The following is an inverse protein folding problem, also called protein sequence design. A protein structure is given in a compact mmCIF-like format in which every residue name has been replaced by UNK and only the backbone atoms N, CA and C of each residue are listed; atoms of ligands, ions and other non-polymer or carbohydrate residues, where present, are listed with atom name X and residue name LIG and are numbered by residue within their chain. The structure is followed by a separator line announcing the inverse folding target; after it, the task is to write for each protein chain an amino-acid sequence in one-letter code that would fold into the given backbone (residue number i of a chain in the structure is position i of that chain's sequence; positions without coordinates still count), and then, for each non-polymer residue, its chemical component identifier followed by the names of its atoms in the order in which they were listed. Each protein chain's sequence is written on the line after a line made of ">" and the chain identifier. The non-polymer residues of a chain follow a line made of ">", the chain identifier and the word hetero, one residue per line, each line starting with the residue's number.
data_IF_176943799059
#
_entry.id   IF_176943799059
#
_cell.length_a   1.000
_cell.length_b   1.000
_cell.length_c   1.000
_cell.angle_alpha   90.00
_cell.angle_beta   90.00
_cell.angle_gamma   90.00
#
_symmetry.space_group_name_H-M   'P 1'
#
loop_
_entity.id
_entity.type
_entity.pdbx_description
1 polymer ?
#
# COMPACT_ATOMS: atom_id res chain seq x y z
N UNK A 1 6.17 7.75 -69.46
CA UNK A 1 5.23 6.24 -68.90
C UNK A 1 5.72 6.84 -67.30
N UNK A 2 4.99 7.34 -66.72
CA UNK A 2 5.18 7.60 -65.32
C UNK A 2 4.40 7.02 -64.42
N UNK A 3 4.79 5.63 -63.56
CA UNK A 3 4.10 5.06 -62.56
C UNK A 3 3.68 5.74 -61.21
N UNK A 4 2.55 6.25 -61.14
CA UNK A 4 1.85 6.64 -59.84
C UNK A 4 1.77 5.23 -58.94
N UNK A 5 3.09 5.08 -57.70
CA UNK A 5 2.71 4.48 -57.11
C UNK A 5 1.87 4.54 -55.87
N UNK A 6 0.39 4.13 -55.58
CA UNK A 6 -0.71 4.81 -54.90
C UNK A 6 -0.46 3.68 -53.64
N UNK A 7 0.29 4.65 -52.54
CA UNK A 7 0.67 4.25 -51.43
C UNK A 7 -0.81 4.04 -50.49
N UNK A 8 -0.98 2.82 -50.37
CA UNK A 8 -2.45 2.52 -49.29
C UNK A 8 -1.64 2.75 -48.18
N UNK A 9 -2.22 3.71 -47.69
CA UNK A 9 -1.88 4.41 -45.91
C UNK A 9 -3.47 2.87 -45.40
N UNK A 10 -2.89 2.42 -44.62
CA UNK A 10 -3.56 1.53 -44.00
C UNK A 10 -3.86 2.34 -42.59
N UNK A 11 -4.49 3.22 -42.79
CA UNK A 11 -5.11 3.85 -41.24
C UNK A 11 -5.95 2.46 -40.11
N UNK A 12 -5.14 1.83 -39.60
CA UNK A 12 -5.73 1.28 -38.55
C UNK A 12 -6.79 1.93 -37.36
N UNK A 13 -7.87 2.27 -37.61
CA UNK A 13 -8.58 2.53 -36.89
C UNK A 13 -8.77 2.45 -35.53
N UNK A 14 -7.79 2.85 -34.56
CA UNK A 14 -7.58 2.61 -33.42
C UNK A 14 -9.59 3.42 -32.67
N UNK A 15 -10.34 2.48 -32.85
CA UNK A 15 -11.37 2.39 -32.56
C UNK A 15 -11.17 2.89 -30.81
N UNK A 16 -11.63 4.42 -30.74
CA UNK A 16 -11.83 4.56 -29.23
C UNK A 16 -12.30 4.33 -28.68
N UNK A 17 -12.47 3.53 -27.53
CA UNK A 17 -12.92 2.73 -26.66
C UNK A 17 -14.12 3.93 -25.81
N UNK A 18 -15.00 3.46 -25.96
CA UNK A 18 -16.38 4.23 -25.16
C UNK A 18 -15.94 4.46 -24.01
N UNK A 19 -16.40 5.47 -23.39
CA UNK A 19 -16.27 5.37 -21.91
C UNK A 19 -17.42 4.31 -21.20
N UNK A 20 -18.67 3.37 -22.16
CA UNK A 20 -19.28 2.55 -21.39
C UNK A 20 -18.46 1.03 -21.34
N UNK A 21 -17.73 0.56 -22.63
CA UNK A 21 -16.80 -0.22 -22.23
C UNK A 21 -15.58 -0.01 -21.26
N UNK A 22 -15.21 1.34 -21.20
CA UNK A 22 -14.13 1.67 -20.49
C UNK A 22 -14.72 1.23 -18.85
N UNK A 23 -15.37 1.26 -18.78
CA UNK A 23 -16.73 1.33 -17.47
C UNK A 23 -16.89 -0.18 -17.26
N UNK A 24 -17.24 -0.63 -17.98
CA UNK A 24 -17.48 -2.06 -17.92
C UNK A 24 -16.31 -3.38 -17.46
N UNK A 25 -14.80 -2.96 -18.38
CA UNK A 25 -13.59 -3.29 -18.63
C UNK A 25 -13.19 -3.25 -16.68
N UNK A 26 -13.24 -2.01 -16.50
CA UNK A 26 -13.04 -1.59 -15.17
C UNK A 26 -14.18 -2.53 -13.97
N UNK A 27 -15.28 -2.20 -14.20
CA UNK A 27 -16.27 -3.26 -13.52
C UNK A 27 -15.61 -4.84 -13.18
N UNK A 28 -15.08 -5.18 -14.73
CA UNK A 28 -14.74 -7.07 -14.87
C UNK A 28 -13.58 -7.19 -14.30
N UNK A 29 -12.55 -5.91 -14.26
CA UNK A 29 -11.39 -6.47 -13.56
C UNK A 29 -11.58 -6.50 -12.20
N UNK A 30 -12.21 -5.05 -11.35
CA UNK A 30 -12.63 -5.18 -10.05
C UNK A 30 -13.02 -6.40 -9.71
N UNK A 31 -14.02 -7.11 -10.03
CA UNK A 31 -14.31 -8.37 -9.57
C UNK A 31 -13.70 -9.75 -9.48
N UNK A 32 -12.91 -9.68 -10.88
CA UNK A 32 -11.89 -10.42 -10.85
C UNK A 32 -10.55 -10.81 -9.37
N UNK A 33 -10.13 -9.15 -9.15
CA UNK A 33 -9.52 -8.95 -8.27
C UNK A 33 -10.27 -9.18 -6.89
N UNK A 34 -11.25 -8.76 -6.84
CA UNK A 34 -11.90 -9.29 -5.44
C UNK A 34 -12.03 -11.04 -5.57
N UNK A 35 -13.04 -11.44 -6.31
CA UNK A 35 -13.03 -12.89 -6.28
C UNK A 35 -12.27 -13.76 -6.66
N UNK A 36 -10.62 -13.37 -7.60
CA UNK A 36 -9.80 -14.51 -7.73
C UNK A 36 -8.42 -14.00 -7.53
N UNK A 37 -8.13 -13.18 -6.78
CA UNK A 37 -6.47 -12.62 -7.07
C UNK A 37 -6.51 -12.06 -5.58
N UNK A 38 -7.82 -11.76 -4.21
CA UNK A 38 -7.64 -10.96 -2.80
C UNK A 38 -7.32 -12.13 -1.72
N UNK A 39 -6.40 -12.09 -1.15
CA UNK A 39 -6.38 -13.04 0.23
C UNK A 39 -7.01 -12.31 1.26
N UNK A 40 -8.34 -12.60 1.58
CA UNK A 40 -9.18 -11.42 2.15
C UNK A 40 -9.21 -10.16 2.02
N UNK A 41 -9.03 -9.66 0.87
CA UNK A 41 -9.07 -8.33 0.40
C UNK A 41 -7.98 -7.56 0.49
N UNK A 42 -6.91 -8.73 0.66
CA UNK A 42 -5.17 -7.89 0.29
C UNK A 42 -4.50 -8.35 -1.12
N UNK A 43 -3.55 -8.47 -1.24
CA UNK A 43 -2.39 -8.45 -2.51
C UNK A 43 -1.92 -8.46 -2.41
N UNK A 44 -0.52 -9.21 -2.93
CA UNK A 44 0.91 -9.32 -3.49
C UNK A 44 1.28 -8.57 -4.46
N UNK A 45 2.60 -8.37 -4.80
CA UNK A 45 3.18 -7.21 -5.87
C UNK A 45 3.02 -7.93 -7.12
N UNK A 46 3.01 -9.46 -7.34
CA UNK A 46 3.10 -10.48 -8.26
C UNK A 46 2.61 -11.84 -8.46
N UNK A 47 1.60 -12.17 -9.33
CA UNK A 47 1.11 -13.86 -8.90
C UNK A 47 1.58 -14.48 -10.15
N UNK A 48 1.59 -15.89 -10.01
CA UNK A 48 1.71 -16.79 -10.97
C UNK A 48 0.59 -16.24 -11.90
N UNK A 49 0.90 -17.13 -13.17
CA UNK A 49 -0.24 -17.10 -14.22
C UNK A 49 -1.55 -17.27 -13.65
N UNK A 50 -1.55 -19.00 -12.94
CA UNK A 50 -2.66 -19.58 -12.95
C UNK A 50 -3.28 -18.99 -11.40
N UNK A 51 -2.95 -17.87 -10.46
CA UNK A 51 -3.33 -17.99 -9.11
C UNK A 51 -2.94 -18.68 -7.87
N UNK A 52 -2.21 -19.65 -8.54
CA UNK A 52 -1.40 -20.82 -7.08
C UNK A 52 -0.75 -20.23 -6.34
N UNK A 53 -0.04 -19.09 -6.37
CA UNK A 53 0.58 -18.09 -5.63
C UNK A 53 0.90 -16.71 -5.67
N UNK A 54 0.96 -16.15 -4.56
CA UNK A 54 1.10 -14.84 -4.67
C UNK A 54 2.89 -14.33 -4.48
N UNK A 55 3.02 -13.46 -4.55
CA UNK A 55 5.07 -13.17 -4.38
C UNK A 55 4.95 -11.67 -4.34
N UNK A 56 5.97 -11.10 -3.31
CA UNK A 56 6.50 -10.71 -3.15
C UNK A 56 8.37 -10.13 -3.35
N UNK A 57 8.89 -8.76 -2.89
CA UNK A 57 10.31 -9.45 -2.44
C UNK A 57 10.39 -10.27 -1.44
N UNK A 58 9.56 -10.53 -0.88
CA UNK A 58 9.86 -11.46 0.55
C UNK A 58 8.79 -12.19 0.07
N UNK A 59 9.81 -13.98 0.49
CA UNK A 59 8.81 -15.02 0.33
C UNK A 59 7.41 -15.00 0.97
N UNK A 60 6.38 -15.38 0.53
CA UNK A 60 5.06 -14.83 1.44
C UNK A 60 4.42 -16.26 1.09
N UNK A 61 3.43 -16.95 2.42
CA UNK A 61 2.43 -17.70 2.17
C UNK A 61 1.02 -17.44 1.53
N UNK A 62 0.37 -18.10 1.58
CA UNK A 62 -0.88 -18.33 0.78
C UNK A 62 -2.43 -17.05 1.48
N UNK A 63 -1.32 -17.11 3.00
CA UNK A 63 -2.88 -16.44 4.25
C UNK A 63 -2.04 -15.01 4.41
N UNK A 64 -0.79 -14.72 3.59
CA UNK A 64 -0.13 -13.83 3.48
C UNK A 64 -0.67 -12.69 2.70
N UNK A 65 -0.31 -11.05 2.76
CA UNK A 65 -0.76 -10.26 2.31
C UNK A 65 0.34 -8.96 2.40
N UNK A 66 0.91 -8.48 1.37
CA UNK A 66 1.84 -7.44 1.28
C UNK A 66 1.67 -6.10 1.14
N UNK A 67 2.07 -5.04 1.79
CA UNK A 67 1.88 -4.02 2.68
C UNK A 67 2.68 -2.87 1.79
N UNK A 68 3.71 -2.97 1.10
CA UNK A 68 4.80 -2.14 -0.26
C UNK A 68 3.45 -1.11 -0.70
N UNK A 69 4.31 -0.19 -1.24
CA UNK A 69 3.43 0.63 -2.26
C UNK A 69 2.90 0.11 -3.55
N UNK A 70 3.33 -1.10 -3.99
CA UNK A 70 2.82 -1.90 -5.22
C UNK A 70 1.76 -2.65 -4.97
N UNK A 71 1.56 -3.32 -3.68
CA UNK A 71 0.56 -4.44 -3.61
C UNK A 71 -0.72 -3.72 -2.65
N UNK A 72 -1.12 -3.81 -2.01
CA UNK A 72 -2.01 -4.26 -1.23
C UNK A 72 -2.56 -2.66 -0.97
N UNK A 73 -1.64 -1.53 -0.46
CA UNK A 73 -2.37 -0.12 -0.61
C UNK A 73 -2.42 0.47 -1.54
N UNK A 74 -1.28 0.03 -3.14
CA UNK A 74 -1.89 0.67 -3.95
C UNK A 74 -3.54 0.12 -4.73
N UNK A 75 -3.54 -1.14 -4.98
CA UNK A 75 -4.83 -1.29 -5.18
C UNK A 75 -6.03 -0.81 -4.59
N UNK A 76 -5.70 -0.78 -3.33
CA UNK A 76 -6.87 0.42 -2.56
C UNK A 76 -7.11 0.82 -2.91
N UNK A 77 -5.70 2.13 -3.51
CA UNK A 77 -5.85 3.47 -3.79
C UNK A 77 -6.40 3.51 -5.66
N UNK A 78 -6.20 2.41 -6.02
CA UNK A 78 -6.65 2.22 -7.14
C UNK A 78 -8.56 2.26 -7.35
N UNK A 79 -8.74 1.66 -6.28
CA UNK A 79 -10.31 1.50 -6.22
C UNK A 79 -11.00 2.67 -5.79
N UNK A 80 -10.66 3.39 -4.61
CA UNK A 80 -10.73 5.18 -4.61
C UNK A 80 -10.58 5.86 -5.96
N UNK A 81 -9.79 5.45 -6.81
CA UNK A 81 -9.87 6.31 -7.79
C UNK A 81 -10.65 6.01 -8.93
N UNK A 82 -11.13 4.76 -8.94
CA UNK A 82 -11.98 4.63 -9.65
C UNK A 82 -13.70 4.72 -9.06
N UNK A 83 -13.74 4.98 -7.53
CA UNK A 83 -15.25 5.25 -6.85
C UNK A 83 -14.96 7.16 -7.25
N UNK A 84 -13.91 7.94 -7.21
CA UNK A 84 -13.89 9.05 -7.59
C UNK A 84 -14.20 9.55 -8.93
N UNK A 85 -14.09 8.74 -9.97
CA UNK A 85 -14.44 8.75 -11.12
C UNK A 85 -15.63 8.32 -11.98
N UNK A 86 -16.01 7.15 -10.46
CA UNK A 86 -17.54 6.76 -11.71
C UNK A 86 -18.51 6.72 -10.38
N UNK A 87 -18.30 6.92 -9.08
CA UNK A 87 -19.54 6.92 -7.61
C UNK A 87 -20.37 6.15 -7.92
N UNK A 88 -19.58 4.77 -8.27
CA UNK A 88 -20.11 3.60 -7.94
C UNK A 88 -19.57 2.41 -6.88
N UNK A 89 -20.33 2.33 -6.15
CA UNK A 89 -20.34 1.46 -4.39
C UNK A 89 -19.43 0.36 -4.46
N UNK A 90 -19.53 -0.53 -5.87
CA UNK A 90 -18.53 -1.57 -6.04
C UNK A 90 -16.99 -1.54 -5.31
N UNK A 91 -16.69 0.13 -5.97
CA UNK A 91 -15.47 0.56 -5.68
C UNK A 91 -15.08 1.09 -4.37
N UNK A 92 -15.64 1.23 -3.79
CA UNK A 92 -15.67 2.18 -2.09
C UNK A 92 -15.61 1.06 -1.29
N UNK A 93 -16.70 -0.40 -1.61
CA UNK A 93 -16.38 -1.42 -0.83
C UNK A 93 -15.38 -2.67 -1.32
N UNK A 94 -14.63 -2.08 -2.30
CA UNK A 94 -13.56 -2.74 -2.67
C UNK A 94 -12.58 -1.68 -1.81
N UNK A 95 -12.32 -0.65 -1.98
CA UNK A 95 -11.19 -0.10 -0.56
C UNK A 95 -11.50 -0.71 0.68
N UNK A 96 -13.29 -0.91 1.04
CA UNK A 96 -12.93 -1.08 2.21
C UNK A 96 -12.50 -2.12 2.80
N UNK A 97 -12.57 -2.97 1.96
CA UNK A 97 -11.98 -4.60 2.14
C UNK A 97 -10.67 -4.36 2.21
N UNK A 98 -9.67 -3.99 1.34
CA UNK A 98 -8.59 -3.70 1.05
C UNK A 98 -8.22 -2.66 2.76
N UNK A 99 -8.69 -1.74 2.92
CA UNK A 99 -8.45 -1.31 4.40
C UNK A 99 -8.45 -1.96 5.40
N UNK A 100 -9.65 -3.03 5.92
CA UNK A 100 -10.24 -3.89 6.71
C UNK A 100 -8.81 -4.98 7.12
N UNK A 101 -7.74 -5.67 5.91
CA UNK A 101 -6.80 -6.30 6.10
C UNK A 101 -5.68 -5.85 6.80
N UNK A 102 -5.75 -4.78 5.86
CA UNK A 102 -4.27 -3.60 6.73
C UNK A 102 -4.84 -3.27 8.30
N UNK A 103 -5.99 -2.64 8.56
CA UNK A 103 -6.18 -2.62 9.78
C UNK A 103 -6.30 -3.63 10.62
N UNK A 104 -6.30 -5.09 10.72
CA UNK A 104 -5.67 -6.00 11.24
C UNK A 104 -4.24 -6.91 11.43
N UNK A 105 -3.22 -5.65 10.12
CA UNK A 105 -2.31 -5.68 9.61
C UNK A 105 -1.33 -4.79 11.00
N UNK A 106 -2.70 -3.78 11.40
CA UNK A 106 -1.83 -2.82 12.40
C UNK A 106 -0.73 -3.18 13.18
N UNK A 107 1.15 -2.77 13.63
CA UNK A 107 1.28 -3.51 14.61
C UNK A 107 1.08 -2.09 15.64
N UNK A 108 1.24 -2.49 16.78
CA UNK A 108 1.48 -1.71 17.94
C UNK A 108 1.82 -1.15 18.12
N UNK A 109 3.25 -0.71 17.16
CA UNK A 109 4.62 -0.07 16.78
C UNK A 109 3.26 1.37 16.35
N UNK A 110 2.32 1.15 15.78
CA UNK A 110 1.49 2.04 14.95
C UNK A 110 1.45 1.81 13.54
N UNK A 111 2.62 1.46 12.89
CA UNK A 111 2.64 1.35 11.64
C UNK A 111 2.50 -0.01 10.94
N UNK A 112 3.39 -0.54 10.03
CA UNK A 112 3.19 -2.08 9.59
C UNK A 112 4.66 -1.98 9.09
N UNK A 113 4.82 -3.55 9.26
CA UNK A 113 5.95 -4.58 8.20
C UNK A 113 5.29 -4.81 6.56
N UNK A 114 6.40 -5.70 6.04
CA UNK A 114 6.44 -5.90 4.73
C UNK A 114 4.92 -6.92 4.50
N UNK A 115 4.80 -7.70 5.64
CA UNK A 115 3.91 -8.66 5.40
C UNK A 115 2.74 -8.65 6.39
N UNK A 116 1.36 -8.93 6.85
CA UNK A 116 0.58 -9.37 7.17
C UNK A 116 0.34 -10.92 7.19
N UNK A 117 0.70 -11.22 8.53
CA UNK A 117 -0.59 -12.80 8.65
C UNK A 117 -1.39 -12.58 8.98
N UNK A 118 -2.83 -13.57 7.88
CA UNK A 118 -3.92 -13.39 8.07
C UNK A 118 -4.48 -14.85 8.85
N UNK A 119 -3.70 -16.43 9.03
CA UNK A 119 -4.17 -16.80 9.44
C UNK A 119 -4.12 -17.30 10.74
N UNK A 120 -5.05 -17.15 11.87
CA UNK A 120 -5.25 -17.08 12.98
C UNK A 120 -4.67 -17.97 14.30
N UNK A 121 -4.26 -19.15 13.74
CA UNK A 121 -2.77 -19.91 13.80
C UNK A 121 -1.65 -19.16 14.05
N UNK A 122 -1.32 -18.86 12.62
CA UNK A 122 0.08 -18.48 12.65
C UNK A 122 0.16 -16.84 13.12
N UNK A 123 -0.85 -16.40 12.84
CA UNK A 123 0.05 -14.62 13.28
C UNK A 123 -0.31 -14.36 15.06
N UNK A 124 -0.41 -15.13 15.69
CA UNK A 124 0.30 -15.19 16.91
C UNK A 124 1.37 -14.28 17.53
N UNK A 125 2.04 -15.34 17.13
CA UNK A 125 4.14 -14.28 17.26
C UNK A 125 3.84 -12.88 16.76
N UNK A 126 3.19 -12.23 15.87
CA UNK A 126 3.10 -11.11 15.66
C UNK A 126 2.11 -9.82 15.98
N UNK A 127 2.67 -8.92 16.36
CA UNK A 127 1.84 -8.10 17.53
C UNK A 127 1.33 -6.99 16.78
N UNK A 128 0.33 -7.62 16.53
CA UNK A 128 -0.65 -6.77 15.77
C UNK A 128 -1.66 -6.00 17.00
N UNK A 129 -2.16 -4.72 16.67
CA UNK A 129 -2.94 -3.92 17.69
C UNK A 129 -4.35 -4.58 18.21
N UNK A 130 -4.94 -5.01 17.46
CA UNK A 130 -6.31 -5.70 17.19
C UNK A 130 -6.29 -7.11 17.86
N UNK A 131 -5.09 -7.75 17.90
CA UNK A 131 -5.14 -9.40 18.91
C UNK A 131 -4.84 -8.42 20.50
N UNK A 132 -4.43 -7.54 20.69
CA UNK A 132 -4.25 -7.12 21.92
C UNK A 132 -3.57 -7.87 22.94
N UNK A 133 -2.42 -7.76 22.24
CA UNK A 133 -0.90 -8.52 22.99
C UNK A 133 0.22 -8.19 22.66
N UNK A 134 0.20 -6.24 22.28
CA UNK A 134 1.20 -5.35 22.54
C UNK A 134 2.10 -5.80 23.85
N UNK A 135 2.32 -6.06 24.88
CA UNK A 135 2.83 -6.07 25.54
C UNK A 135 3.89 -7.33 25.74
N UNK A 136 3.44 -8.62 24.91
CA UNK A 136 4.08 -9.85 24.50
C UNK A 136 5.30 -9.78 23.71
N UNK A 137 5.68 -8.75 23.13
CA UNK A 137 6.22 -8.62 21.72
C UNK A 137 7.42 -7.22 21.71
N UNK A 138 8.13 -7.26 20.93
CA UNK A 138 9.08 -5.56 20.48
C UNK A 138 8.47 -5.55 18.98
N UNK A 139 6.77 -4.72 18.97
CA UNK A 139 6.65 -4.47 17.51
C UNK A 139 7.29 -3.65 16.96
N UNK A 140 7.87 -4.02 15.38
CA UNK A 140 8.55 -3.10 14.55
C UNK A 140 7.60 -2.61 13.09
N UNK A 141 7.61 -1.04 13.36
CA UNK A 141 7.02 -0.86 11.83
C UNK A 141 8.18 -0.68 11.26
N UNK A 142 7.98 -0.25 9.93
CA UNK A 142 8.59 -0.11 9.08
C UNK A 142 8.59 1.08 7.64
N UNK A 143 9.27 2.07 7.88
CA UNK A 143 9.51 3.37 6.90
C UNK A 143 10.25 2.76 5.34
N UNK A 144 10.50 1.80 5.78
CA UNK A 144 11.51 1.23 4.44
C UNK A 144 10.73 1.11 3.27
N UNK A 145 11.00 1.55 2.39
CA UNK A 145 10.45 1.04 0.89
C UNK A 145 8.87 1.47 0.84
N UNK A 146 8.50 2.36 1.54
CA UNK A 146 7.72 2.91 1.90
C UNK A 146 5.99 2.48 2.20
N UNK A 147 6.56 1.27 3.17
CA UNK A 147 5.55 0.37 3.68
C UNK A 147 4.30 1.10 4.39
N UNK A 148 4.96 1.73 5.60
CA UNK A 148 3.82 2.10 6.48
C UNK A 148 3.18 3.67 6.21
N UNK A 149 3.72 4.34 5.09
CA UNK A 149 3.39 5.88 4.52
C UNK A 149 2.41 5.50 2.74
N UNK A 150 2.58 4.03 2.77
CA UNK A 150 2.19 3.53 1.39
C UNK A 150 0.28 3.57 2.11
N UNK A 151 0.11 2.77 3.41
CA UNK A 151 -1.15 2.25 3.90
C UNK A 151 -1.53 3.24 4.84
N UNK A 152 -0.52 3.88 5.57
CA UNK A 152 -1.31 5.65 5.98
C UNK A 152 -1.77 6.83 4.97
N UNK A 153 -1.16 6.85 3.74
CA UNK A 153 -1.79 7.42 2.85
C UNK A 153 -3.41 6.65 2.25
N UNK A 154 -3.19 5.54 1.98
CA UNK A 154 -4.42 5.10 1.29
C UNK A 154 -5.78 5.08 2.44
N UNK A 155 -5.05 5.12 3.94
CA UNK A 155 -6.26 4.51 5.12
C UNK A 155 -6.60 6.17 5.33
N UNK A 156 -5.98 7.34 5.17
CA UNK A 156 -6.15 8.51 5.07
C UNK A 156 -7.30 8.92 4.20
N UNK A 157 -7.01 8.63 3.16
CA UNK A 157 -7.81 8.99 2.14
C UNK A 157 -9.04 8.46 2.04
N UNK A 158 -8.88 7.11 2.71
CA UNK A 158 -10.25 6.44 2.71
C UNK A 158 -10.95 7.07 3.08
N UNK A 159 -10.77 6.78 4.50
CA UNK A 159 -11.12 7.81 6.04
C UNK A 159 -12.04 9.21 5.79
N UNK A 160 -11.63 9.86 5.19
CA UNK A 160 -12.02 11.36 4.22
C UNK A 160 -13.02 10.77 3.46
N UNK A 161 -12.98 10.13 2.60
CA UNK A 161 -13.94 9.55 1.45
C UNK A 161 -15.11 8.87 2.64
N UNK A 162 -15.38 8.40 3.89
CA UNK A 162 -16.16 7.64 4.75
C UNK A 162 -16.57 9.09 5.56
N UNK A 163 -16.43 10.20 5.41
CA UNK A 163 -16.60 11.26 6.47
C UNK A 163 -16.09 11.11 7.72
N UNK A 164 -15.03 10.16 8.02
CA UNK A 164 -14.40 9.88 9.14
C UNK A 164 -15.27 9.15 9.81
N UNK A 165 -16.29 8.53 9.12
CA UNK A 165 -17.49 7.06 10.32
C UNK A 165 -16.81 6.21 10.25
N UNK A 166 -16.17 5.65 9.48
CA UNK A 166 -15.57 4.55 9.94
C UNK A 166 -14.42 4.28 11.06
N UNK A 167 -14.92 3.86 12.19
CA UNK A 167 -14.63 4.22 13.56
C UNK A 167 -12.95 3.29 13.08
N UNK A 168 -13.13 1.66 12.85
CA UNK A 168 -11.48 1.34 12.87
C UNK A 168 -10.81 1.98 11.76
N UNK A 169 -11.28 2.12 11.02
CA UNK A 169 -10.04 2.88 9.80
C UNK A 169 -9.78 4.40 10.10
N UNK A 170 -10.77 4.94 11.08
CA UNK A 170 -10.44 6.60 11.35
C UNK A 170 -9.34 6.10 12.73
N UNK A 171 -9.53 5.42 13.58
CA UNK A 171 -8.79 5.20 14.31
C UNK A 171 -7.24 4.24 14.03
N UNK A 172 -7.53 3.68 13.00
CA UNK A 172 -5.88 2.69 12.86
C UNK A 172 -5.02 4.38 11.92
N UNK A 173 -5.90 4.98 11.28
CA UNK A 173 -4.87 6.70 10.61
C UNK A 173 -4.60 6.85 11.73
N UNK A 174 -5.48 7.50 12.63
CA UNK A 174 -4.71 8.42 13.53
C UNK A 174 -3.58 7.94 14.41
N UNK A 175 -3.79 6.45 14.93
CA UNK A 175 -3.32 5.88 15.62
C UNK A 175 -1.74 6.16 15.01
N UNK A 176 -1.46 5.57 13.43
CA UNK A 176 -0.63 5.33 12.87
C UNK A 176 0.17 7.14 12.56
N UNK A 177 -0.74 7.88 12.10
CA UNK A 177 0.13 9.21 12.01
C UNK A 177 0.35 10.02 13.08
N UNK A 178 -0.09 9.38 14.52
CA UNK A 178 0.45 9.78 15.78
C UNK A 178 1.98 9.12 16.40
N UNK A 179 1.69 7.99 16.00
CA UNK A 179 2.90 7.00 16.32
C UNK A 179 4.39 7.14 15.33
N UNK A 180 3.61 7.76 13.35
CA UNK A 180 5.17 8.29 12.71
C UNK A 180 5.62 9.82 13.50
N UNK A 181 4.48 10.49 13.45
CA UNK A 181 4.87 11.95 14.27
C UNK A 181 5.93 11.38 15.52
N UNK A 182 5.67 10.57 17.14
CA UNK A 182 6.51 10.23 17.39
C UNK A 182 7.32 9.84 17.60
N UNK A 183 7.75 9.15 16.42
CA UNK A 183 9.12 8.49 16.16
C UNK A 183 9.74 9.49 15.39
N UNK A 184 9.80 10.58 14.85
CA UNK A 184 10.66 11.90 14.59
C UNK A 184 11.50 12.05 15.04
N UNK A 185 13.07 11.94 14.97
CA UNK A 185 13.75 12.73 15.93
C UNK A 185 14.20 14.22 16.31
N UNK A 186 14.37 14.84 17.22
CA UNK A 186 14.68 16.15 16.91
C UNK A 186 15.10 16.84 15.86
N UNK A 187 15.95 16.24 15.41
CA UNK A 187 16.94 16.63 14.30
C UNK A 187 15.84 16.98 12.58
N UNK A 188 14.91 16.13 12.74
CA UNK A 188 13.57 15.83 11.86
C UNK A 188 13.82 14.88 10.92
N UNK A 189 14.56 14.33 11.13
CA UNK A 189 14.54 12.59 10.28
C UNK A 189 13.65 11.92 10.98
N UNK A 190 13.70 10.43 9.89
CA UNK A 190 12.96 9.59 10.74
C UNK A 190 14.09 8.33 10.95
N UNK A 191 13.97 7.22 11.53
CA UNK A 191 14.57 5.63 11.57
C UNK A 191 14.08 5.04 10.47
N UNK A 192 14.86 4.37 9.79
CA UNK A 192 13.86 3.33 8.58
C UNK A 192 13.07 2.11 9.42
N UNK A 193 13.07 2.07 10.94
CA UNK A 193 12.13 1.24 11.78
C UNK A 193 11.97 1.98 12.91
N UNK A 194 11.01 1.83 13.71
CA UNK A 194 10.24 2.47 14.86
C UNK A 194 9.75 1.40 15.59
N UNK A 195 9.72 1.62 16.67
CA UNK A 195 8.85 0.62 18.11
C UNK A 195 8.25 1.27 18.55
N UNK A 196 8.19 2.74 19.16
CA UNK A 196 7.69 3.68 19.98
C UNK A 196 8.57 4.83 19.60
N UNK A 197 8.08 5.72 20.48
CA UNK A 197 8.99 7.31 20.49
C UNK A 197 10.19 7.40 20.10
N UNK A 198 10.45 8.49 19.15
CA UNK A 198 11.85 8.54 19.74
C UNK A 198 12.54 8.94 20.72
N UNK A 199 14.18 8.88 20.96
CA UNK A 199 14.51 8.90 22.05
C UNK A 199 15.05 10.60 21.68
N UNK A 200 14.86 11.14 22.82
CA UNK A 200 15.18 12.74 23.09
C UNK A 200 16.82 13.15 22.67
N UNK A 201 17.74 12.24 22.88
CA UNK A 201 19.24 12.52 23.16
C UNK A 201 19.96 11.75 22.31
N UNK A 202 20.62 11.66 21.49
CA UNK A 202 21.50 11.03 20.59
C UNK A 202 21.79 11.28 18.75
N UNK A 203 20.55 12.01 18.70
CA UNK A 203 20.28 12.77 17.65
C UNK A 203 20.16 14.31 17.48
N UNK A 204 21.42 14.89 17.56
CA UNK A 204 21.16 16.52 17.62
C UNK A 204 21.12 17.02 15.52
N UNK A 205 20.57 17.96 15.89
CA UNK A 205 19.82 18.26 14.16
C UNK A 205 21.77 18.50 13.98
N UNK A 206 21.58 18.23 12.36
CA UNK A 206 22.98 18.10 11.54
C UNK A 206 22.79 19.50 10.77
N UNK A 207 24.09 19.79 11.03
CA UNK A 207 24.28 20.68 10.41
C UNK A 207 24.70 20.93 8.63
N UNK A 208 24.85 20.22 8.41
CA UNK A 208 25.40 20.04 7.05
C UNK A 208 25.23 18.63 6.62
N UNK A 209 24.89 17.92 5.32
CA UNK A 209 25.21 16.61 5.07
C UNK A 209 27.07 16.67 5.35
N UNK A 210 27.46 15.40 5.40
CA UNK A 210 29.09 15.53 5.55
C UNK A 210 28.71 13.58 4.34
N UNK A 211 30.04 14.12 3.44
CA UNK A 211 29.87 12.96 2.53
C UNK A 211 31.07 12.30 2.76
N UNK A 212 31.78 11.44 2.90
CA UNK A 212 33.16 10.39 2.94
C UNK A 212 33.92 11.31 1.74
N UNK A 213 35.45 11.73 2.50
CA UNK A 213 36.05 12.21 1.25
C UNK A 213 36.56 11.31 -0.05
N UNK A 214 36.85 10.02 0.10
CA UNK A 214 36.38 9.01 -0.87
C UNK A 214 35.52 9.53 -2.07
N UNK A 215 34.01 9.73 -2.04
CA UNK A 215 33.08 9.88 -2.53
C UNK A 215 33.42 11.12 -3.79
N UNK A 216 32.94 10.15 -4.83
CA UNK A 216 32.62 11.06 -6.48
C UNK A 216 31.70 12.63 -5.95
N UNK A 217 32.32 13.65 -6.17
CA UNK A 217 30.99 14.91 -6.13
C UNK A 217 30.65 15.22 -7.46
N UNK A 218 30.83 14.23 -8.77
CA UNK A 218 30.55 14.25 -9.85
C UNK A 218 28.86 13.47 -9.23
N UNK A 219 28.17 13.81 -10.27
CA UNK A 219 27.44 12.71 -10.69
C UNK A 219 27.67 12.79 -12.33
N UNK A 220 27.28 11.69 -12.37
CA UNK A 220 27.10 10.67 -13.90
C UNK A 220 25.92 11.60 -14.88
#
# INVERSE_FOLDING_TARGET
>A
MTRLAASLILAASLAAQTRDEALAAMTKATRFYLDRVSAQGGYHDRYAADLSAGQSEHASGPNQIENQRSATPRVGMAYLEAWSATRDPLYLDAARRAAAVLVRGQLCSGGWDYLVELDPARRRPYPYRVDGRCEQSKPSSTLDDNVTQAVLRFLMRLDRELDFKDAPIHDAALFALDSVLAAQYPNGAWPQRFSGPAPVSGHPPGKRASYPPAWSRQWP
#
